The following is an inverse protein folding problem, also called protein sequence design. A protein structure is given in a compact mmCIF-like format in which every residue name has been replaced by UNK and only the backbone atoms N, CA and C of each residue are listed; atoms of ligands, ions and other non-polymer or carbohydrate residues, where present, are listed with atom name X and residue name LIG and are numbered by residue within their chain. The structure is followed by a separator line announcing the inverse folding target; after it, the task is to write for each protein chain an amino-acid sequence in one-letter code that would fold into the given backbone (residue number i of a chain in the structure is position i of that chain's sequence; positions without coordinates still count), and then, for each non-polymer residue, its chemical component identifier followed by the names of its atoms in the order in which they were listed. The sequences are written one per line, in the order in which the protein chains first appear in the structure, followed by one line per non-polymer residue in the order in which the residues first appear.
data_IF_733830558159
#
_entry.id   IF_733830558159
#
_cell.length_a   1.000
_cell.length_b   1.000
_cell.length_c   1.000
_cell.angle_alpha   90.00
_cell.angle_beta   90.00
_cell.angle_gamma   90.00
#
_symmetry.space_group_name_H-M   'P 1'
#
loop_
_entity.id
_entity.type
_entity.pdbx_description
1 polymer ?
#
# COMPACT_ATOMS: atom_id res chain seq x y z
N UNK A 1 19.46 -1.82 49.37
CA UNK A 1 18.76 -0.66 48.96
C UNK A 1 18.30 -1.26 47.31
N UNK A 2 17.47 -1.79 46.61
CA UNK A 2 17.41 -1.95 44.99
C UNK A 2 17.32 -0.98 44.53
N UNK A 3 18.30 -0.58 43.56
CA UNK A 3 17.77 0.76 42.28
C UNK A 3 16.96 0.31 41.29
N UNK A 4 16.17 0.43 41.78
CA UNK A 4 15.17 0.27 39.94
C UNK A 4 15.85 0.99 39.14
N UNK A 5 16.57 0.90 38.45
CA UNK A 5 16.55 1.41 37.37
C UNK A 5 15.43 1.72 36.76
N UNK A 6 15.06 3.15 36.57
CA UNK A 6 14.28 3.44 35.43
C UNK A 6 14.38 2.93 34.16
N UNK A 7 13.64 2.14 33.72
CA UNK A 7 13.76 1.89 32.30
C UNK A 7 13.95 2.88 31.82
N UNK A 8 15.04 3.32 30.60
CA UNK A 8 14.89 4.00 29.83
C UNK A 8 14.15 3.45 28.63
N UNK A 9 12.83 4.41 28.41
CA UNK A 9 11.62 4.12 27.52
C UNK A 9 12.14 5.17 26.07
N UNK A 10 13.33 5.40 25.87
CA UNK A 10 13.47 6.16 25.15
C UNK A 10 15.15 5.17 24.52
N UNK A 11 16.02 5.30 25.07
CA UNK A 11 17.05 4.76 24.98
C UNK A 11 16.79 2.90 24.48
N UNK A 12 15.79 2.51 24.95
CA UNK A 12 15.31 1.22 24.31
C UNK A 12 14.27 1.49 23.50
N UNK A 13 13.55 2.61 22.66
CA UNK A 13 12.72 2.58 21.81
C UNK A 13 13.17 2.03 20.65
N UNK A 14 12.79 1.43 20.33
CA UNK A 14 12.73 0.92 18.43
C UNK A 14 11.74 0.87 17.44
N UNK A 15 11.42 2.29 17.44
CA UNK A 15 11.25 2.57 16.18
C UNK A 15 10.69 1.58 14.56
N UNK A 16 10.24 0.26 14.70
CA UNK A 16 10.43 -0.60 13.64
C UNK A 16 9.02 -1.59 13.66
N UNK A 17 7.58 -0.95 13.94
CA UNK A 17 6.79 -1.76 13.79
C UNK A 17 5.83 -1.82 12.76
N UNK A 18 6.45 -1.29 11.47
CA UNK A 18 6.02 0.11 10.82
C UNK A 18 5.70 -1.06 9.86
N UNK A 19 4.24 -1.30 9.51
CA UNK A 19 4.01 -1.66 8.17
C UNK A 19 2.99 -0.17 7.08
N UNK A 20 4.71 -0.17 6.60
CA UNK A 20 4.69 1.46 5.38
C UNK A 20 3.87 1.38 4.72
N UNK A 21 3.81 0.42 3.91
CA UNK A 21 3.17 0.39 2.41
C UNK A 21 1.41 0.27 2.80
N UNK A 22 1.37 -0.20 3.81
CA UNK A 22 -0.26 0.31 4.43
C UNK A 22 -0.67 1.44 5.35
N UNK A 23 0.42 2.23 5.45
CA UNK A 23 0.21 3.97 5.78
C UNK A 23 0.32 5.11 4.45
N UNK A 24 1.02 4.23 3.61
CA UNK A 24 0.90 5.12 2.11
C UNK A 24 -0.14 4.53 0.54
N UNK A 25 -0.52 2.98 0.90
CA UNK A 25 -1.62 2.59 0.16
C UNK A 25 -2.44 1.57 0.85
N UNK A 26 -3.26 1.67 -0.14
CA UNK A 26 -4.56 0.89 0.30
C UNK A 26 -4.76 -0.11 -1.24
N UNK A 27 -4.44 -1.58 -1.53
CA UNK A 27 -4.27 -2.31 -2.63
C UNK A 27 -5.63 -3.24 -2.69
N UNK A 28 -5.77 -3.40 -3.57
CA UNK A 28 -6.96 -4.34 -4.08
C UNK A 28 -6.99 -5.37 -5.18
N UNK A 29 -7.57 -6.57 -4.96
CA UNK A 29 -7.68 -7.45 -6.61
C UNK A 29 -8.39 -6.74 -7.57
N UNK A 30 -8.23 -6.12 -7.59
CA UNK A 30 -8.95 -5.10 -9.46
C UNK A 30 -8.37 -3.99 -9.60
N UNK A 31 -7.02 -3.63 -9.06
CA UNK A 31 -5.93 -3.02 -9.98
C UNK A 31 -6.54 -1.84 -8.99
N UNK A 32 -6.95 -1.53 -8.34
CA UNK A 32 -7.59 -0.32 -7.32
C UNK A 32 -6.08 -0.16 -6.58
N UNK A 33 -5.75 1.27 -6.22
CA UNK A 33 -4.37 1.35 -5.00
C UNK A 33 -5.40 2.54 -4.35
N UNK A 34 -5.50 2.83 -3.17
CA UNK A 34 -6.44 3.87 -2.54
C UNK A 34 -7.79 3.85 -3.08
N UNK A 35 -9.08 4.86 -3.06
CA UNK A 35 -10.30 5.06 -3.48
C UNK A 35 -11.26 3.75 -3.51
N UNK A 36 -11.73 3.43 -2.78
CA UNK A 36 -12.72 2.37 -2.47
C UNK A 36 -13.83 2.69 -3.73
N UNK A 37 -14.16 1.04 -4.39
CA UNK A 37 -15.49 0.78 -5.33
C UNK A 37 -16.27 1.45 -4.93
N UNK A 38 -16.91 2.76 -4.53
CA UNK A 38 -17.92 3.25 -4.15
C UNK A 38 -18.02 5.02 -5.21
N UNK A 39 -19.39 4.93 -5.52
CA UNK A 39 -19.82 6.36 -6.06
C UNK A 39 -20.12 7.10 -5.36
N UNK A 40 -19.67 7.36 -4.14
CA UNK A 40 -19.77 8.20 -3.27
C UNK A 40 -19.90 8.07 -1.81
N UNK A 41 -18.10 7.79 -1.43
CA UNK A 41 -17.77 7.79 -0.15
C UNK A 41 -16.64 8.88 0.15
N UNK A 42 -17.43 9.85 1.00
CA UNK A 42 -16.05 10.59 1.65
C UNK A 42 -15.29 9.89 2.60
N UNK A 43 -15.10 8.90 3.36
CA UNK A 43 -14.27 8.17 4.02
C UNK A 43 -12.92 8.19 3.55
N UNK A 44 -12.35 8.45 4.93
CA UNK A 44 -10.73 8.55 4.78
C UNK A 44 -9.92 7.66 5.67
N UNK A 45 -10.59 6.35 4.82
CA UNK A 45 -9.98 4.79 4.70
C UNK A 45 -9.24 4.36 3.45
N UNK A 46 -8.98 5.52 2.26
CA UNK A 46 -8.93 4.82 0.92
C UNK A 46 -7.75 5.57 0.37
N UNK A 47 -6.97 5.51 0.76
CA UNK A 47 -5.82 6.61 0.45
C UNK A 47 -4.59 5.58 -0.39
N UNK A 48 -4.08 6.63 -1.25
CA UNK A 48 -2.87 5.78 -2.21
C UNK A 48 -1.71 7.09 -2.32
N UNK A 49 -0.81 6.58 -1.90
CA UNK A 49 0.50 7.72 -1.86
C UNK A 49 -0.22 9.20 -1.42
N UNK A 50 -0.61 9.40 -0.63
CA UNK A 50 -0.89 10.76 0.57
C UNK A 50 0.30 11.23 1.67
N UNK A 51 1.05 11.96 1.38
CA UNK A 51 1.78 12.73 2.41
C UNK A 51 0.97 13.66 3.62
N UNK A 52 1.68 13.28 4.64
CA UNK A 52 2.75 12.55 5.54
C UNK A 52 2.18 10.63 5.71
N UNK A 53 0.91 10.57 5.19
CA UNK A 53 0.49 9.43 5.23
C UNK A 53 -0.88 9.00 6.13
N UNK A 54 -1.61 7.79 6.28
CA UNK A 54 -2.92 7.75 6.70
C UNK A 54 -2.68 7.63 8.48
N UNK A 55 -2.96 8.31 9.24
CA UNK A 55 -2.89 7.85 11.51
C UNK A 55 -4.04 6.96 10.76
N UNK A 56 -5.16 6.90 10.54
CA UNK A 56 -6.55 6.01 10.59
C UNK A 56 -6.89 4.48 10.34
N UNK A 57 -5.37 4.08 9.53
CA UNK A 57 -5.12 2.57 9.61
C UNK A 57 -3.89 1.35 10.92
N UNK A 58 -2.90 2.55 10.83
CA UNK A 58 -1.78 2.10 11.94
C UNK A 58 -1.14 3.27 12.48
N UNK A 59 -2.14 3.67 13.80
CA UNK A 59 -1.35 5.18 14.56
C UNK A 59 -0.53 5.05 15.26
N UNK A 60 -0.19 3.82 15.62
CA UNK A 60 1.25 3.64 16.39
C UNK A 60 2.26 3.77 15.19
N UNK A 61 2.09 3.15 14.31
CA UNK A 61 3.14 3.60 13.46
C UNK A 61 2.95 5.10 12.56
N UNK A 62 2.02 5.49 12.65
CA UNK A 62 2.17 7.15 11.97
C UNK A 62 2.54 7.80 13.19
N UNK A 63 2.83 7.51 14.55
CA UNK A 63 3.41 8.39 15.07
C UNK A 63 4.24 8.08 15.53
N UNK A 64 4.81 6.58 15.19
CA UNK A 64 6.26 6.25 15.46
C UNK A 64 6.98 7.10 13.89
N UNK A 65 6.86 7.16 12.94
CA UNK A 65 7.15 7.82 12.05
C UNK A 65 6.85 9.10 11.35
N UNK A 66 6.25 9.96 11.62
CA UNK A 66 5.97 11.36 11.61
C UNK A 66 5.62 12.33 12.83
N UNK A 67 5.75 11.44 14.33
CA UNK A 67 4.88 11.98 15.58
C UNK A 67 6.80 12.21 16.68
N UNK A 68 6.72 12.72 17.66
CA UNK A 68 7.40 12.81 18.48
C UNK A 68 7.37 11.81 19.29
N UNK A 69 7.97 10.37 19.50
CA UNK A 69 7.72 9.52 20.13
C UNK A 69 8.14 9.72 21.74
N UNK A 70 9.18 10.30 22.00
CA UNK A 70 9.42 10.43 23.28
C UNK A 70 8.02 11.70 24.07
N UNK A 71 7.60 12.57 23.45
CA UNK A 71 6.08 13.36 23.49
C UNK A 71 4.89 12.60 23.83
N UNK A 72 4.64 11.63 22.88
CA UNK A 72 3.78 10.39 22.67
C UNK A 72 4.07 9.35 23.94
N UNK A 73 5.45 8.83 24.04
CA UNK A 73 5.54 8.38 25.43
C UNK A 73 4.97 9.05 26.62
N UNK A 74 5.15 10.07 27.10
CA UNK A 74 5.24 11.54 28.07
C UNK A 74 3.76 11.17 28.33
N UNK A 75 3.01 11.33 27.39
CA UNK A 75 1.66 11.59 27.26
C UNK A 75 1.11 13.14 27.07
N UNK A 76 1.91 13.39 26.30
CA UNK A 76 1.76 15.07 26.02
C UNK A 76 0.39 15.13 25.46
N UNK A 77 -0.38 16.26 26.30
CA UNK A 77 -1.36 16.79 25.47
C UNK A 77 -1.35 17.56 23.77
N UNK A 78 -0.26 17.81 23.42
CA UNK A 78 0.25 18.29 22.21
C UNK A 78 0.06 17.38 21.33
N UNK A 79 0.77 15.98 21.84
CA UNK A 79 0.91 15.02 20.76
C UNK A 79 -0.14 13.93 20.72
N UNK A 80 -0.79 13.69 21.47
CA UNK A 80 -2.02 12.55 21.13
C UNK A 80 -3.37 13.30 20.29
N UNK A 81 -3.35 14.49 20.37
CA UNK A 81 -4.14 15.68 19.36
C UNK A 81 -3.75 16.16 17.85
N UNK A 82 -2.84 15.25 17.61
CA UNK A 82 -2.32 15.67 16.12
C UNK A 82 -4.33 15.66 15.75
N UNK A 83 -4.43 16.62 14.90
CA UNK A 83 -6.19 17.05 15.09
C UNK A 83 -6.36 15.50 14.11
N UNK A 84 -7.59 14.55 14.05
CA UNK A 84 -7.90 13.99 13.36
C UNK A 84 -7.86 14.65 11.63
N UNK A 85 -6.74 14.38 11.66
CA UNK A 85 -6.62 15.38 10.11
C UNK A 85 -6.54 14.25 9.17
N UNK A 86 -7.54 14.15 9.09
CA UNK A 86 -8.26 14.53 7.66
C UNK A 86 -7.90 15.76 7.05
N UNK A 87 -6.45 15.81 6.94
CA UNK A 87 -5.66 16.62 5.70
C UNK A 87 -6.90 15.83 5.05
N UNK A 88 -7.16 17.42 3.82
CA UNK A 88 -7.95 17.40 2.60
C UNK A 88 -6.77 16.28 1.58
N UNK A 89 -7.22 15.12 1.54
CA UNK A 89 -6.90 14.35 0.96
C UNK A 89 -6.48 14.74 -0.79
N UNK A 90 -5.36 15.36 -1.00
CA UNK A 90 -5.12 15.65 -2.45
C UNK A 90 -5.17 14.08 -3.50
N UNK A 91 -4.87 12.96 -3.00
CA UNK A 91 -5.05 11.85 -3.61
C UNK A 91 -6.54 11.08 -3.28
N UNK A 92 -6.99 10.62 -4.65
CA UNK A 92 -8.07 9.81 -4.35
C UNK A 92 -8.32 8.95 -4.40
N UNK A 93 -7.23 8.15 -4.80
CA UNK A 93 -6.71 6.85 -5.08
C UNK A 93 -5.84 6.79 -6.57
N UNK A 94 -5.58 5.33 -7.41
CA UNK A 94 -4.64 5.47 -8.41
C UNK A 94 -5.24 3.89 -8.86
N UNK A 95 -5.32 3.20 -10.23
CA UNK A 95 -5.36 2.91 -10.97
C UNK A 95 -5.04 2.77 -12.41
N UNK A 96 -5.65 1.72 -13.34
CA UNK A 96 -5.00 1.88 -14.65
C UNK A 96 -6.18 1.38 -15.61
N UNK A 97 -5.69 2.55 -16.73
CA UNK A 97 -6.51 2.50 -18.08
C UNK A 97 -6.01 1.62 -18.83
N UNK A 98 -6.46 0.29 -19.46
CA UNK A 98 -6.33 -0.68 -20.26
C UNK A 98 -7.01 -0.50 -21.72
N UNK A 99 -6.91 -0.41 -23.08
CA UNK A 99 -7.21 -0.34 -24.58
C UNK A 99 -6.68 -1.55 -25.02
N UNK A 100 -7.47 -2.26 -25.69
CA UNK A 100 -7.07 -3.11 -26.25
C UNK A 100 -7.63 -3.51 -27.48
N UNK A 101 -6.86 -3.98 -28.33
CA UNK A 101 -7.76 -4.00 -29.95
C UNK A 101 -7.99 -5.20 -30.27
N UNK A 102 -8.92 -6.36 -30.43
CA UNK A 102 -8.78 -7.85 -30.41
C UNK A 102 -8.93 -8.19 -31.77
N UNK A 103 -8.18 -9.08 -32.21
CA UNK A 103 -8.63 -9.59 -33.27
C UNK A 103 -8.65 -8.35 -34.49
N UNK A 104 -8.06 -7.23 -34.40
CA UNK A 104 -7.81 -6.13 -35.19
C UNK A 104 -9.36 -5.54 -35.25
N UNK A 105 -10.42 -5.59 -34.88
CA UNK A 105 -11.91 -5.13 -34.84
C UNK A 105 -12.34 -4.89 -33.83
N UNK A 106 -12.31 -5.41 -32.32
CA UNK A 106 -12.92 -5.31 -31.18
C UNK A 106 -12.13 -4.21 -29.97
N UNK A 107 -12.77 -3.22 -29.77
CA UNK A 107 -12.35 -2.35 -29.03
C UNK A 107 -12.52 -2.89 -27.54
N UNK A 108 -11.75 -3.10 -26.69
CA UNK A 108 -11.74 -3.34 -25.17
C UNK A 108 -11.40 -2.79 -24.91
N UNK A 109 -12.36 -1.96 -23.65
CA UNK A 109 -11.72 -0.77 -22.59
C UNK A 109 -11.96 -1.15 -21.37
N UNK A 110 -10.96 -1.49 -20.15
CA UNK A 110 -10.84 -1.64 -19.08
C UNK A 110 -10.60 -1.01 -17.81
N UNK A 111 -11.10 -0.42 -17.04
CA UNK A 111 -10.34 0.30 -16.19
C UNK A 111 -10.99 0.52 -14.88
N UNK A 112 -9.61 0.00 -13.93
CA UNK A 112 -9.38 0.63 -12.33
C UNK A 112 -8.98 1.77 -12.37
N UNK A 113 -10.28 2.43 -11.76
CA UNK A 113 -10.29 3.95 -11.83
C UNK A 113 -9.86 4.53 -10.79
N UNK A 114 -9.65 5.46 -10.04
CA UNK A 114 -9.67 6.01 -8.82
C UNK A 114 -10.24 5.11 -7.78
N UNK A 115 -12.08 5.77 -7.84
CA UNK A 115 -12.64 5.30 -6.88
C UNK A 115 -13.80 4.48 -7.74
N UNK A 116 -13.55 3.50 -8.71
CA UNK A 116 -14.73 3.66 -9.74
C UNK A 116 -14.20 2.22 -10.48
N UNK A 117 -14.49 0.87 -10.78
CA UNK A 117 -14.26 -0.01 -11.75
C UNK A 117 -14.99 -0.21 -12.74
N UNK A 118 -14.32 -0.78 -14.21
CA UNK A 118 -15.48 -1.08 -15.16
C UNK A 118 -15.53 -2.60 -14.78
N UNK A 119 -17.00 -2.95 -15.14
CA UNK A 119 -17.89 -4.29 -14.52
C UNK A 119 -17.02 -6.01 -14.92
N UNK A 120 -16.22 -5.05 -16.02
CA UNK A 120 -15.65 -6.23 -16.57
C UNK A 120 -13.86 -6.49 -16.15
N UNK A 121 -13.90 -5.83 -14.87
CA UNK A 121 -12.55 -6.20 -14.41
C UNK A 121 -12.69 -7.65 -13.02
N UNK A 122 -12.49 -8.46 -13.25
CA UNK A 122 -12.34 -9.63 -11.98
C UNK A 122 -11.49 -9.83 -11.01
N UNK A 123 -11.60 -10.21 -9.57
CA UNK A 123 -10.64 -10.27 -8.67
C UNK A 123 -9.72 -11.95 -9.38
N UNK A 124 -8.52 -11.54 -9.15
CA UNK A 124 -7.66 -13.22 -9.93
C UNK A 124 -6.84 -12.79 -8.54
N UNK A 125 -7.36 -13.48 -7.33
CA UNK A 125 -6.03 -13.76 -6.55
C UNK A 125 -4.68 -14.46 -7.05
N UNK A 126 -3.46 -13.59 -6.09
CA UNK A 126 -2.53 -13.89 -6.39
C UNK A 126 -2.08 -15.64 -6.71
N UNK A 127 -1.35 -16.54 -7.18
CA UNK A 127 -0.92 -18.03 -6.94
C UNK A 127 0.38 -17.85 -6.45
N UNK A 128 0.46 -17.44 -4.75
CA UNK A 128 1.67 -17.06 -4.43
C UNK A 128 2.45 -18.15 -4.04
N UNK A 129 1.64 -19.82 -4.28
CA UNK A 129 2.38 -20.68 -3.51
C UNK A 129 3.26 -21.61 -4.99
N UNK A 130 3.08 -21.00 -6.18
CA UNK A 130 3.98 -21.37 -7.12
C UNK A 130 4.48 -19.95 -7.94
N UNK A 131 4.75 -18.61 -6.83
CA UNK A 131 5.42 -17.54 -7.25
C UNK A 131 6.64 -17.22 -6.37
N UNK A 132 7.66 -16.20 -7.48
CA UNK A 132 9.01 -16.23 -6.76
C UNK A 132 9.18 -15.94 -5.10
N UNK A 133 7.82 -15.15 -4.58
CA UNK A 133 8.12 -14.77 -3.55
C UNK A 133 7.15 -15.45 -2.29
N UNK A 134 7.12 -17.10 -3.05
CA UNK A 134 6.40 -18.09 -2.26
C UNK A 134 7.39 -18.46 -0.80
N UNK A 135 8.70 -17.83 -1.30
CA UNK A 135 9.75 -18.40 0.03
C UNK A 135 10.01 -16.69 0.92
N UNK A 136 9.38 -15.96 0.88
CA UNK A 136 9.50 -14.82 1.57
C UNK A 136 8.80 -14.73 2.81
N UNK A 137 8.35 -13.89 3.76
CA UNK A 137 7.77 -13.45 4.91
C UNK A 137 8.23 -14.39 6.51
N UNK A 138 8.44 -13.62 7.14
CA UNK A 138 8.85 -14.01 8.81
C UNK A 138 7.14 -14.51 9.10
N UNK A 139 6.62 -15.71 9.75
CA UNK A 139 5.72 -16.22 10.25
C UNK A 139 5.59 -15.86 12.15
N UNK A 140 6.93 -15.16 12.72
CA UNK A 140 6.79 -14.83 13.93
C UNK A 140 6.01 -14.30 14.68
N UNK A 141 4.73 -14.36 15.82
CA UNK A 141 4.74 -13.29 16.26
C UNK A 141 5.35 -12.09 16.41
N UNK A 142 5.06 -10.76 16.28
CA UNK A 142 3.75 -10.44 15.64
C UNK A 142 3.29 -10.69 14.43
N UNK A 143 4.30 -10.48 13.16
CA UNK A 143 3.68 -10.87 12.13
C UNK A 143 2.23 -11.61 11.30
N UNK A 144 2.12 -12.67 12.21
CA UNK A 144 1.91 -13.44 11.99
C UNK A 144 0.06 -13.20 12.16
N UNK A 145 -0.13 -11.73 12.78
CA UNK A 145 -0.96 -11.39 13.16
C UNK A 145 -1.30 -10.05 12.23
N UNK A 146 -0.04 -10.06 11.76
CA UNK A 146 -0.50 -8.18 10.71
C UNK A 146 0.09 -8.81 9.35
N UNK A 147 0.70 -9.69 8.83
CA UNK A 147 0.89 -9.86 7.27
C UNK A 147 -0.21 -11.20 7.58
N UNK A 148 -0.64 -11.99 5.75
CA UNK A 148 -1.61 -12.92 5.53
C UNK A 148 -0.69 -13.59 4.80
N UNK A 149 0.36 -13.79 4.95
CA UNK A 149 1.28 -14.56 4.25
C UNK A 149 2.48 -14.84 4.43
N UNK A 150 3.60 -15.91 4.65
CA UNK A 150 4.49 -16.38 4.56
C UNK A 150 4.09 -17.77 4.81
N UNK A 151 6.16 -18.85 3.91
CA UNK A 151 6.00 -19.78 3.87
C UNK A 151 5.65 -20.91 4.37
N UNK A 152 5.08 -20.79 6.24
CA UNK A 152 4.40 -21.64 6.85
C UNK A 152 3.04 -21.11 7.19
N UNK A 153 2.28 -20.19 6.95
CA UNK A 153 1.55 -19.52 7.41
C UNK A 153 0.74 -18.76 6.09
N UNK A 154 -0.38 -19.22 6.06
CA UNK A 154 -1.44 -18.48 4.87
C UNK A 154 -2.66 -18.36 5.18
N UNK A 155 -3.51 -16.69 5.52
CA UNK A 155 -4.18 -16.50 5.95
C UNK A 155 -5.21 -15.82 5.10
N UNK A 156 -4.74 -16.10 3.63
CA UNK A 156 -5.42 -15.27 2.64
C UNK A 156 -7.01 -15.48 2.45
N UNK A 157 -7.45 -14.54 3.10
CA UNK A 157 -9.55 -14.88 3.10
C UNK A 157 -9.64 -13.82 1.30
N UNK A 158 -11.06 -14.73 1.15
CA UNK A 158 -11.87 -14.64 -0.03
C UNK A 158 -10.88 -13.41 -0.98
N UNK A 159 -10.76 -12.33 -1.51
CA UNK A 159 -10.22 -11.71 -2.42
C UNK A 159 -9.23 -10.46 -2.03
N UNK A 160 -8.90 -10.53 -0.58
CA UNK A 160 -7.61 -9.83 -0.39
C UNK A 160 -6.05 -10.07 -0.86
N UNK A 161 -5.82 -8.57 -1.28
CA UNK A 161 -3.92 -9.00 -1.80
C UNK A 161 -3.07 -10.05 -0.80
N UNK A 162 -2.40 -10.23 -1.69
CA UNK A 162 -1.29 -11.15 -0.56
C UNK A 162 -0.01 -10.30 0.03
N UNK A 163 -0.32 -9.82 1.21
CA UNK A 163 0.95 -9.34 2.00
C UNK A 163 1.95 -10.26 3.16
N UNK A 164 2.93 -9.50 2.73
CA UNK A 164 4.36 -10.40 2.94
C UNK A 164 5.15 -9.41 3.72
N UNK A 165 5.63 -9.54 5.39
CA UNK A 165 6.55 -9.12 5.99
C UNK A 165 7.86 -10.05 6.48
N UNK A 166 8.90 -9.55 5.71
CA UNK A 166 9.94 -10.14 5.04
C UNK A 166 10.98 -9.44 6.49
N UNK A 167 10.43 -9.04 7.72
CA UNK A 167 11.34 -9.22 8.88
C UNK A 167 10.25 -9.25 9.67
N UNK A 168 11.08 -9.56 11.02
CA UNK A 168 10.36 -9.08 12.59
C UNK A 168 10.27 -7.86 12.92
N UNK A 169 9.03 -7.49 13.38
CA UNK A 169 9.00 -6.38 14.04
C UNK A 169 9.82 -5.99 15.35
N UNK A 170 10.54 -5.20 15.51
CA UNK A 170 11.54 -4.08 16.19
C UNK A 170 13.44 -4.86 15.99
N UNK A 171 13.05 -5.70 14.78
CA UNK A 171 14.43 -6.31 14.30
C UNK A 171 14.80 -5.41 12.99
N UNK A 172 15.82 -5.54 12.31
CA UNK A 172 16.49 -5.46 10.80
C UNK A 172 16.10 -5.67 9.91
N UNK A 173 15.51 -6.43 8.86
CA UNK A 173 15.64 -7.73 7.49
C UNK A 173 17.48 -7.60 7.52
N UNK A 174 17.74 -9.17 8.00
CA UNK A 174 18.87 -10.03 7.74
C UNK A 174 19.34 -10.09 6.16
N UNK A 175 18.08 -10.13 5.31
CA UNK A 175 18.72 -9.94 3.88
C UNK A 175 17.81 -9.02 3.33
N UNK A 176 18.90 -7.75 2.43
CA UNK A 176 18.05 -6.98 2.23
C UNK A 176 18.28 -7.05 0.85
N UNK A 177 18.35 -7.96 0.18
CA UNK A 177 18.26 -8.13 -1.13
C UNK A 177 16.56 -8.29 -1.72
N UNK A 178 15.33 -8.22 -0.93
CA UNK A 178 14.40 -8.52 -0.59
C UNK A 178 13.41 -7.20 -0.14
N UNK A 179 12.50 -7.06 -0.59
CA UNK A 179 12.09 -5.56 0.61
C UNK A 179 11.46 -5.95 1.38
N UNK A 180 11.02 -5.44 2.62
CA UNK A 180 11.19 -5.44 3.94
C UNK A 180 9.36 -5.50 4.04
N UNK A 181 8.33 -5.12 3.59
CA UNK A 181 6.69 -5.28 2.84
C UNK A 181 6.44 -5.61 1.78
N UNK A 182 5.67 -6.46 1.26
CA UNK A 182 5.31 -6.73 -0.44
C UNK A 182 3.93 -6.84 0.10
N UNK A 183 3.39 -6.13 -1.17
CA UNK A 183 2.00 -6.07 -0.98
C UNK A 183 1.77 -6.57 -2.47
N UNK A 184 1.11 -7.67 -2.75
CA UNK A 184 0.52 -8.03 -3.88
C UNK A 184 -0.79 -7.99 -4.88
N UNK A 185 -1.18 -7.46 -5.85
CA UNK A 185 -2.29 -7.76 -6.26
C UNK A 185 -2.61 -8.37 -7.26
N UNK A 186 -3.35 -8.95 -7.92
CA UNK A 186 -3.90 -9.20 -9.24
C UNK A 186 -5.51 -9.21 -9.69
N UNK A 187 -5.56 -9.26 -10.89
CA UNK A 187 -7.35 -8.78 -11.35
C UNK A 187 -6.90 -9.42 -12.98
N UNK A 188 -8.19 -9.23 -13.51
CA UNK A 188 -8.42 -9.77 -14.93
C UNK A 188 -9.27 -8.92 -15.60
N UNK A 189 -9.14 -8.72 -16.92
CA UNK A 189 -9.61 -7.72 -17.90
C UNK A 189 -10.40 -9.39 -18.77
N UNK A 190 -11.66 -8.19 -19.15
CA UNK A 190 -12.53 -9.07 -20.29
C UNK A 190 -11.62 -9.12 -21.64
N UNK A 191 -10.40 -8.48 -22.11
CA UNK A 191 -9.50 -8.85 -22.93
C UNK A 191 -8.67 -9.87 -22.56
N UNK A 192 -8.38 -10.49 -21.09
CA UNK A 192 -7.96 -11.92 -21.18
C UNK A 192 -6.66 -10.83 -20.39
N UNK A 193 -6.40 -10.05 -20.41
CA UNK A 193 -5.03 -9.22 -19.96
C UNK A 193 -4.97 -9.55 -18.21
N UNK A 194 -4.42 -10.30 -17.91
CA UNK A 194 -3.60 -10.56 -16.45
C UNK A 194 -3.46 -9.36 -15.76
N UNK A 195 -3.26 -8.46 -15.18
CA UNK A 195 -2.81 -7.63 -14.48
C UNK A 195 -2.34 -7.83 -12.96
N UNK A 196 -1.05 -7.31 -12.82
CA UNK A 196 -0.24 -7.56 -11.34
C UNK A 196 0.41 -6.49 -11.03
N UNK A 197 -0.12 -6.30 -9.52
CA UNK A 197 0.67 -4.65 -9.48
C UNK A 197 1.06 -5.60 -7.99
N UNK A 198 2.46 -5.15 -8.01
CA UNK A 198 3.59 -5.36 -6.64
C UNK A 198 4.07 -4.20 -5.98
N UNK A 199 3.69 -4.13 -4.78
CA UNK A 199 4.33 -2.68 -3.76
C UNK A 199 5.35 -3.16 -3.04
N UNK A 200 6.58 -2.61 -2.97
CA UNK A 200 7.69 -3.10 -2.26
C UNK A 200 8.33 -1.61 -1.66
N UNK A 201 8.56 -2.30 -0.63
CA UNK A 201 9.00 -1.16 0.66
C UNK A 201 10.20 -1.64 1.42
N UNK A 202 11.15 -0.44 1.72
CA UNK A 202 12.38 -1.09 2.29
C UNK A 202 12.45 0.71 3.57
N UNK A 203 13.14 -0.03 4.69
CA UNK A 203 13.17 1.50 5.47
C UNK A 203 14.54 0.93 6.23
N UNK A 204 15.53 1.33 5.72
CA UNK A 204 16.77 1.27 6.03
C UNK A 204 16.94 2.88 6.86
N UNK A 205 17.59 2.28 8.33
CA UNK A 205 18.29 3.12 9.30
C UNK A 205 18.97 4.14 8.47
N UNK A 206 19.08 5.92 8.57
CA UNK A 206 19.62 6.94 7.73
C UNK A 206 19.35 7.26 6.52
N UNK A 207 18.54 6.02 5.39
CA UNK A 207 17.44 6.71 4.34
C UNK A 207 15.89 7.41 4.50
N UNK A 208 16.13 8.18 3.73
CA UNK A 208 14.78 8.37 3.19
C UNK A 208 14.26 7.05 2.29
N UNK A 209 12.86 6.84 2.94
CA UNK A 209 12.01 5.44 3.18
C UNK A 209 11.63 5.46 1.17
N UNK A 210 11.47 4.36 0.33
CA UNK A 210 11.33 4.51 -0.88
C UNK A 210 10.46 2.83 -0.95
N UNK A 211 9.34 3.34 -1.86
CA UNK A 211 8.50 2.74 -1.97
C UNK A 211 8.47 2.32 -3.51
N UNK A 212 8.80 0.99 -4.18
CA UNK A 212 8.57 0.76 -5.67
C UNK A 212 7.67 0.20 -5.89
N UNK A 213 6.68 0.49 -6.59
CA UNK A 213 5.68 -0.19 -7.47
C UNK A 213 5.53 -0.49 -8.80
N UNK A 214 5.80 -2.27 -8.77
CA UNK A 214 5.96 -3.00 -10.26
C UNK A 214 4.52 -2.97 -10.83
N UNK A 215 4.33 -2.80 -12.00
CA UNK A 215 2.96 -3.45 -13.05
C UNK A 215 3.80 -3.99 -13.86
N UNK A 216 2.66 -5.58 -14.26
CA UNK A 216 3.27 -6.75 -14.85
C UNK A 216 1.70 -6.91 -15.52
N UNK A 217 1.51 -6.76 -17.08
CA UNK A 217 0.55 -6.93 -17.83
C UNK A 217 0.90 -8.46 -18.61
N UNK A 218 0.12 -9.33 -18.54
CA UNK A 218 0.10 -10.59 -19.19
C UNK A 218 -1.18 -10.76 -20.03
N UNK A 219 -0.72 -10.80 -21.67
CA UNK A 219 -2.64 -11.72 -22.00
C UNK A 219 -2.33 -12.95 -21.57
N UNK A 220 -3.55 -13.76 -21.65
CA UNK A 220 -3.68 -14.81 -20.65
C UNK A 220 -4.94 -14.89 -21.75
N UNK A 221 -5.79 -14.18 -22.02
CA UNK A 221 -6.47 -14.47 -23.39
C UNK A 221 -6.40 -15.78 -24.43
N UNK A 222 -7.43 -15.60 -25.46
CA UNK A 222 -7.04 -16.65 -26.69
C UNK A 222 -6.76 -14.89 -27.81
N UNK A 223 -6.95 -14.10 -27.54
CA UNK A 223 -6.87 -13.36 -28.51
C UNK A 223 -5.81 -12.63 -28.98
N UNK A 224 -5.50 -12.33 -30.24
CA UNK A 224 -4.47 -11.30 -30.53
C UNK A 224 -4.97 -9.61 -30.17
N UNK A 225 -4.05 -9.45 -28.90
CA UNK A 225 -4.31 -8.06 -29.18
C UNK A 225 -3.12 -7.01 -29.54
N UNK A 226 -3.73 -6.54 -30.58
CA UNK A 226 -2.82 -5.65 -31.32
C UNK A 226 -3.62 -4.20 -32.02
N UNK A 227 -3.74 -2.86 -31.38
CA UNK A 227 -2.69 -2.31 -30.57
C UNK A 227 -2.84 -2.88 -28.98
N UNK A 228 -2.45 -2.69 -27.97
CA UNK A 228 -2.47 -2.61 -26.57
C UNK A 228 -2.06 -1.01 -25.64
N UNK A 229 -2.94 -0.09 -25.49
CA UNK A 229 -2.52 0.83 -24.73
C UNK A 229 -2.66 0.58 -23.01
N UNK A 230 -1.78 0.82 -21.88
CA UNK A 230 -2.05 1.33 -21.09
C UNK A 230 -1.53 2.59 -20.23
N UNK A 231 -2.29 3.22 -19.57
CA UNK A 231 -2.40 4.38 -18.94
C UNK A 231 -2.49 4.29 -17.54
N UNK A 232 -1.26 4.79 -16.56
CA UNK A 232 -1.81 4.93 -15.48
C UNK A 232 -2.59 6.36 -14.95
N UNK A 233 -3.73 6.23 -14.47
CA UNK A 233 -4.87 6.42 -13.81
C UNK A 233 -4.47 7.55 -12.54
N UNK A 234 -4.37 8.76 -12.04
CA UNK A 234 -4.30 9.53 -10.28
C UNK A 234 -5.10 10.33 -10.63
N UNK A 235 -5.81 10.15 -9.58
CA UNK A 235 -6.47 11.47 -9.02
C UNK A 235 -6.33 12.48 -7.58
N UNK A 236 -6.21 13.39 -8.16
CA UNK A 236 -5.88 14.83 -7.48
C UNK A 236 -6.72 15.93 -7.41
N UNK A 237 -6.74 16.34 -5.73
CA UNK A 237 -7.99 17.51 -6.03
C UNK A 237 -6.92 18.28 -5.33
N UNK A 238 -7.15 19.44 -5.41
CA UNK A 238 -6.56 21.12 -4.97
C UNK A 238 -7.23 21.06 -3.43
N UNK A 239 -6.45 20.94 -2.56
CA UNK A 239 -6.96 21.43 -1.19
C UNK A 239 -6.99 22.49 -1.21
N UNK A 240 -6.52 23.87 -1.15
CA UNK A 240 -6.51 24.95 -1.35
C UNK A 240 -5.83 25.83 -2.57
N UNK A 241 -6.47 26.80 -3.75
CA UNK A 241 -5.99 27.47 -4.69
C UNK A 241 -5.51 28.64 -3.67
N UNK A 242 -3.92 28.88 -3.99
CA UNK A 242 -3.44 29.97 -3.86
C UNK A 242 -3.24 31.17 -4.54
N UNK A 243 -3.24 32.34 -4.47
CA UNK A 243 -2.46 33.07 -5.42
C UNK A 243 -1.38 33.79 -4.42
N UNK A 244 -0.38 33.85 -5.22
CA UNK A 244 0.90 34.51 -4.02
C UNK A 244 1.52 35.55 -5.57
N UNK A 245 1.04 36.66 -5.48
CA UNK A 245 2.31 37.54 -6.26
C UNK A 245 3.78 37.42 -5.19
N UNK A 246 4.51 36.98 -6.35
CA UNK A 246 5.54 36.61 -5.85
C UNK A 246 6.52 38.32 -6.14
N UNK A 247 6.17 38.64 -4.12
CA UNK A 247 7.08 39.60 -4.02
C UNK A 247 8.54 39.35 -3.70
N UNK A 248 9.63 39.40 -4.61
CA UNK A 248 10.82 39.70 -4.60
C UNK A 248 11.53 40.64 -3.60
#
# INVERSE_FOLDING_TARGET
MIVLAQIDMIGGYRPRILTRGKMWSAFRNNGLDGGGNRKSSSSHSQESLTYPGNIARELIDFIEYFGDVEAYINGDPHVIDPPRVTISQNSKGQGIWIMAVANGTDTLVSCSGTRNITYDIEAKPYDIDNALESTLGDSSWPNSQRSNYAPNYKNIVGNEPVEIHNYRYHDYILNDEFPEEIIISQWLTKSGIQGTRKAYAWSYPDYDDFIIQELFFKNTGSDILDPVYFALKTSISVNSAAHGWADG
#
